data_IF_060231169561
#
_entry.id   IF_060231169561
#
_cell.length_a   1.000
_cell.length_b   1.000
_cell.length_c   1.000
_cell.angle_alpha   90.00
_cell.angle_beta   90.00
_cell.angle_gamma   90.00
#
_symmetry.space_group_name_H-M   'P 1'
#
loop_
_entity.id
_entity.type
_entity.pdbx_description
1 polymer ?
#
# COMPACT_ATOMS: atom_id res chain seq x y z
N UNK A 1 0.44 17.43 -10.19
CA UNK A 1 1.17 16.13 -9.92
C UNK A 1 0.97 15.95 -11.38
N UNK A 2 1.91 14.56 -11.26
CA UNK A 2 1.70 13.70 -12.79
C UNK A 2 0.44 12.88 -12.60
N UNK A 3 -0.64 12.74 -13.53
CA UNK A 3 -1.24 11.83 -13.87
C UNK A 3 -1.07 10.79 -14.30
N UNK A 4 -1.26 9.44 -13.86
CA UNK A 4 -0.88 8.21 -14.45
C UNK A 4 -2.18 7.13 -14.44
N UNK A 5 -2.17 6.51 -15.06
CA UNK A 5 -3.23 5.50 -15.42
C UNK A 5 -2.51 3.88 -15.29
N UNK A 6 -3.82 3.83 -14.39
CA UNK A 6 -4.12 2.09 -14.05
C UNK A 6 -4.21 1.09 -14.69
N UNK A 7 -4.16 -0.21 -15.14
CA UNK A 7 -5.51 -0.93 -15.24
C UNK A 7 -6.37 -1.76 -13.93
N UNK A 8 -7.18 -1.06 -13.73
CA UNK A 8 -7.97 -2.24 -12.23
C UNK A 8 -8.91 -2.52 -13.08
N UNK A 9 -9.31 -3.98 -12.26
CA UNK A 9 -10.34 -4.54 -12.82
C UNK A 9 -10.67 -5.00 -14.20
N UNK A 10 -10.02 -4.41 -15.25
CA UNK A 10 -10.05 -4.47 -16.80
C UNK A 10 -10.45 -3.05 -16.94
N UNK A 11 -10.29 -1.90 -16.44
CA UNK A 11 -10.88 -0.72 -16.96
C UNK A 11 -9.31 0.12 -16.70
N UNK A 12 -9.26 0.97 -17.41
CA UNK A 12 -8.22 1.89 -17.10
C UNK A 12 -8.56 3.20 -16.41
N UNK A 13 -8.27 3.37 -15.33
CA UNK A 13 -8.40 4.11 -14.22
C UNK A 13 -7.34 5.33 -14.75
N UNK A 14 -7.73 6.89 -14.29
CA UNK A 14 -6.92 7.60 -14.30
C UNK A 14 -6.37 7.94 -12.43
N UNK A 15 -5.32 8.66 -12.57
CA UNK A 15 -5.20 9.08 -11.05
C UNK A 15 -3.91 9.92 -10.69
N UNK A 16 -3.73 9.89 -9.63
CA UNK A 16 -2.05 10.38 -8.91
C UNK A 16 -1.41 9.51 -8.33
N UNK A 17 0.03 9.56 -8.79
CA UNK A 17 0.73 9.08 -7.49
C UNK A 17 1.53 10.17 -6.79
N UNK A 18 1.22 9.83 -5.48
CA UNK A 18 1.49 10.60 -3.71
C UNK A 18 2.25 9.75 -3.30
N UNK A 19 3.52 10.67 -2.67
CA UNK A 19 4.30 10.06 -1.92
C UNK A 19 3.90 10.38 -0.34
N UNK A 20 3.58 9.50 0.51
CA UNK A 20 3.18 10.20 1.97
C UNK A 20 3.84 8.69 2.99
N UNK A 21 3.30 9.24 3.88
CA UNK A 21 3.69 8.63 5.71
C UNK A 21 2.46 7.40 5.55
N UNK A 22 2.47 6.11 5.29
CA UNK A 22 1.38 5.37 5.46
C UNK A 22 1.52 4.58 6.98
N UNK A 23 1.01 4.29 7.59
CA UNK A 23 0.49 3.82 9.15
C UNK A 23 0.29 2.32 9.03
N UNK A 24 0.86 1.42 9.01
CA UNK A 24 0.23 0.29 9.66
C UNK A 24 -0.18 -0.32 11.01
N UNK A 25 -1.50 0.04 11.36
CA UNK A 25 -1.67 -0.83 12.51
C UNK A 25 -1.66 -1.90 13.20
N UNK A 26 -1.06 -2.18 14.11
CA UNK A 26 -0.90 -3.42 14.63
C UNK A 26 -2.08 -3.91 15.60
N UNK A 27 -2.81 -4.93 15.28
CA UNK A 27 -3.94 -5.72 16.62
C UNK A 27 -3.07 -5.95 17.80
N UNK A 28 -1.43 -6.35 17.87
CA UNK A 28 -0.98 -6.66 18.36
C UNK A 28 0.47 -5.92 18.08
N UNK A 29 1.63 -5.83 19.15
CA UNK A 29 2.89 -4.68 19.03
C UNK A 29 2.38 -3.99 18.78
N UNK A 30 3.71 -3.10 17.29
CA UNK A 30 3.93 -1.67 17.62
C UNK A 30 3.50 -1.21 16.25
N UNK A 31 2.64 -0.35 15.93
CA UNK A 31 2.61 0.06 14.70
C UNK A 31 4.34 0.01 14.15
N UNK A 32 3.72 0.49 12.24
CA UNK A 32 5.12 0.79 11.42
C UNK A 32 4.76 2.27 11.11
N UNK A 33 5.48 3.22 10.37
CA UNK A 33 4.86 3.88 9.65
C UNK A 33 6.11 4.08 8.79
N UNK A 34 5.66 3.96 7.79
CA UNK A 34 6.93 3.74 6.13
C UNK A 34 6.55 4.71 5.20
N UNK A 35 7.08 5.47 4.43
CA UNK A 35 7.10 6.35 3.78
C UNK A 35 7.31 5.54 2.29
N UNK A 36 5.53 5.56 1.61
CA UNK A 36 5.20 4.81 0.54
C UNK A 36 4.83 5.71 -0.63
N UNK A 37 4.48 5.05 -1.77
CA UNK A 37 4.12 5.43 -3.32
C UNK A 37 2.71 5.41 -3.19
N UNK A 38 1.68 5.70 -3.30
CA UNK A 38 0.24 5.25 -3.16
C UNK A 38 -0.07 6.38 -4.38
N UNK A 39 -1.05 5.48 -5.37
CA UNK A 39 -1.92 5.55 -6.32
C UNK A 39 -3.40 6.19 -5.89
N UNK A 40 -3.66 7.32 -6.11
CA UNK A 40 -4.97 7.07 -5.69
C UNK A 40 -5.80 7.94 -6.90
N UNK A 41 -6.52 6.81 -7.49
CA UNK A 41 -7.32 6.61 -8.28
C UNK A 41 -8.33 8.27 -8.73
N UNK A 42 -8.40 8.89 -9.15
CA UNK A 42 -9.53 10.00 -9.94
C UNK A 42 -10.65 9.28 -10.14
N UNK A 43 -11.84 9.06 -9.46
CA UNK A 43 -12.76 7.94 -10.53
C UNK A 43 -13.86 7.80 -9.35
N UNK A 44 -14.89 8.16 -10.18
CA UNK A 44 -16.55 8.26 -9.19
C UNK A 44 -17.14 6.48 -8.70
N UNK A 45 -16.22 5.63 -9.37
CA UNK A 45 -16.32 4.46 -8.58
C UNK A 45 -16.20 3.92 -7.43
N UNK A 46 -15.16 5.15 -6.61
CA UNK A 46 -15.19 5.05 -4.93
C UNK A 46 -14.41 3.53 -4.98
N UNK A 47 -12.94 3.70 -5.90
CA UNK A 47 -12.14 2.78 -5.64
C UNK A 47 -10.96 2.35 -4.95
N UNK A 48 -10.58 1.51 -4.27
CA UNK A 48 -9.12 1.62 -3.41
C UNK A 48 -8.12 2.44 -3.36
N UNK A 49 -7.16 3.11 -2.69
CA UNK A 49 -5.96 3.73 -3.02
C UNK A 49 -5.12 2.19 -3.46
N UNK A 50 -4.36 2.18 -4.15
CA UNK A 50 -3.56 1.17 -4.72
C UNK A 50 -1.76 1.53 -3.72
N UNK A 51 -1.13 0.30 -3.48
CA UNK A 51 0.06 0.33 -3.20
C UNK A 51 0.88 -0.73 -4.10
N UNK A 52 2.18 -0.19 -4.13
CA UNK A 52 3.09 -1.13 -5.31
C UNK A 52 4.04 -1.87 -4.09
N UNK A 53 4.03 -3.54 -4.46
CA UNK A 53 5.48 -4.42 -3.94
C UNK A 53 6.66 -3.51 -4.07
N UNK A 54 6.88 -2.35 -5.28
CA UNK A 54 7.74 -1.77 -5.37
C UNK A 54 7.15 -0.16 -4.88
N UNK A 55 8.20 0.33 -3.74
CA UNK A 55 8.00 1.26 -2.71
C UNK A 55 6.91 1.31 -1.81
N UNK A 56 6.55 0.38 -1.15
CA UNK A 56 6.21 0.16 0.17
C UNK A 56 6.04 -1.18 0.84
N UNK A 57 5.83 -2.14 -0.02
CA UNK A 57 6.39 -3.81 0.68
C UNK A 57 7.73 -3.84 0.80
N UNK A 58 8.45 -3.83 -0.67
CA UNK A 58 9.77 -3.65 -0.55
C UNK A 58 10.46 -2.76 0.63
N UNK A 59 9.96 -2.20 1.51
CA UNK A 59 10.36 -1.42 2.76
C UNK A 59 10.01 -2.04 4.11
N UNK A 60 9.44 -3.09 4.26
CA UNK A 60 9.02 -3.94 5.22
C UNK A 60 9.29 -5.15 5.16
N UNK A 61 9.70 -5.87 6.27
CA UNK A 61 9.94 -7.25 6.11
C UNK A 61 8.15 -7.30 6.78
N UNK A 62 7.89 -9.04 6.02
CA UNK A 62 6.07 -9.48 6.34
C UNK A 62 6.24 -10.91 6.03
N UNK A 63 5.32 -11.56 6.56
CA UNK A 63 5.15 -12.64 6.64
C UNK A 63 3.38 -13.07 7.05
N UNK A 64 3.03 -14.16 5.85
CA UNK A 64 1.88 -14.43 6.23
C UNK A 64 1.16 -16.12 6.50
N UNK A 65 0.47 -16.22 8.10
CA UNK A 65 0.32 -17.50 8.24
C UNK A 65 -1.67 -17.42 7.48
N UNK A 66 -1.43 -17.92 6.79
CA UNK A 66 -2.80 -18.12 5.94
C UNK A 66 -4.02 -19.15 6.62
N UNK A 67 -3.57 -19.96 7.15
CA UNK A 67 -3.95 -21.10 8.43
C UNK A 67 -4.65 -20.42 9.42
N UNK A 68 -4.12 -19.33 9.99
CA UNK A 68 -4.58 -18.23 10.86
C UNK A 68 -5.17 -16.97 10.32
N UNK A 69 -4.83 -16.87 9.72
CA UNK A 69 -5.35 -15.02 8.62
C UNK A 69 -4.42 -14.20 9.24
N UNK A 70 -2.84 -14.31 9.88
CA UNK A 70 -1.78 -13.63 10.57
C UNK A 70 -1.04 -12.89 9.39
N UNK A 71 -1.04 -11.81 9.10
CA UNK A 71 -0.27 -10.87 8.49
C UNK A 71 0.73 -10.38 9.82
N UNK A 72 2.20 -10.97 10.06
CA UNK A 72 3.43 -10.42 10.23
C UNK A 72 3.77 -9.30 9.72
N UNK A 73 4.51 -8.43 10.35
CA UNK A 73 4.78 -7.10 9.27
C UNK A 73 6.36 -6.16 10.48
N UNK A 74 7.36 -5.80 9.96
CA UNK A 74 8.27 -5.23 10.81
C UNK A 74 9.23 -4.29 9.57
N UNK A 75 9.85 -3.37 10.25
CA UNK A 75 10.62 -2.41 9.80
C UNK A 75 12.08 -3.45 9.30
N UNK A 76 12.32 -3.02 8.37
CA UNK A 76 13.65 -3.76 7.67
C UNK A 76 14.48 -3.21 8.72
N UNK A 77 15.40 -3.92 9.89
CA UNK A 77 16.66 -3.52 10.41
C UNK A 77 17.90 -2.35 9.83
N UNK A 78 17.48 -1.76 10.26
CA UNK A 78 18.65 -0.53 9.46
C UNK A 78 19.78 -1.01 9.81
#
# INVERSE_FOLDING_TARGET
MDTKCLNIRGEKTGGVLIRLPVRICAEQGEDIIIEGTVFVPQDERNLPNFIGLDGFLSRIKFAINPQSNIFYFGPIAQ
#
